data_IF_172968236214
#
_entry.id   IF_172968236214
#
_cell.length_a   1.000
_cell.length_b   1.000
_cell.length_c   1.000
_cell.angle_alpha   90.00
_cell.angle_beta   90.00
_cell.angle_gamma   90.00
#
_symmetry.space_group_name_H-M   'P 1'
#
loop_
_entity.id
_entity.type
_entity.pdbx_description
1 polymer ?
#
# COMPACT_ATOMS: atom_id res chain seq x y z
N UNK A 1 36.07 -10.59 17.62
CA UNK A 1 34.80 -10.57 16.86
C UNK A 1 33.39 -10.55 17.34
N UNK A 2 32.70 -9.29 16.94
CA UNK A 2 31.39 -9.12 17.79
C UNK A 2 30.70 -9.08 16.69
N UNK A 3 30.16 -10.54 16.78
CA UNK A 3 28.72 -10.96 15.78
C UNK A 3 27.67 -9.44 16.07
N UNK A 4 27.59 -8.63 15.28
CA UNK A 4 26.20 -8.37 15.20
C UNK A 4 24.81 -8.70 14.28
N UNK A 5 24.79 -9.34 15.40
CA UNK A 5 23.10 -10.24 14.93
C UNK A 5 22.07 -9.00 14.39
N UNK A 6 21.35 -8.90 13.26
CA UNK A 6 20.22 -8.02 13.08
C UNK A 6 19.45 -8.34 14.17
N UNK A 7 18.77 -7.24 14.95
CA UNK A 7 17.93 -7.26 15.89
C UNK A 7 16.57 -7.16 15.33
N UNK A 8 16.01 -8.06 15.04
CA UNK A 8 14.85 -8.86 14.60
C UNK A 8 13.82 -8.80 15.91
N UNK A 9 14.13 -8.37 17.09
CA UNK A 9 13.49 -8.36 18.09
C UNK A 9 13.60 -7.72 19.04
N UNK A 10 13.14 -6.22 18.85
CA UNK A 10 13.53 -5.25 19.89
C UNK A 10 12.16 -5.35 20.61
N UNK A 11 11.88 -5.97 22.23
CA UNK A 11 10.52 -5.51 22.61
C UNK A 11 10.31 -3.96 22.43
N UNK A 12 9.42 -3.83 21.75
CA UNK A 12 8.91 -2.41 21.23
C UNK A 12 8.42 -2.16 22.90
N UNK A 13 8.60 -0.43 23.57
CA UNK A 13 7.72 -0.03 24.81
C UNK A 13 6.27 0.11 24.47
N UNK A 14 5.58 -0.40 25.53
CA UNK A 14 4.18 0.14 25.66
C UNK A 14 3.38 1.70 25.01
N UNK A 15 4.64 2.27 25.33
CA UNK A 15 4.34 3.99 24.74
C UNK A 15 4.71 4.20 23.43
N UNK A 16 5.47 3.62 22.96
CA UNK A 16 5.80 3.18 21.06
C UNK A 16 5.00 2.57 20.99
N UNK A 17 4.08 1.50 21.35
CA UNK A 17 3.35 0.63 20.21
C UNK A 17 1.89 1.86 20.93
N UNK A 18 1.44 2.35 21.43
CA UNK A 18 0.46 3.39 21.99
C UNK A 18 0.70 5.19 21.66
N UNK A 19 1.65 5.19 20.29
CA UNK A 19 2.02 6.20 20.18
C UNK A 19 0.74 6.83 18.98
N UNK A 20 0.30 8.38 19.07
CA UNK A 20 -0.62 8.96 18.20
C UNK A 20 -0.48 8.07 16.59
N UNK A 21 0.79 8.40 16.10
CA UNK A 21 0.46 8.21 14.48
C UNK A 21 0.57 6.12 14.86
N UNK A 22 0.62 5.60 15.37
CA UNK A 22 0.56 4.41 15.65
C UNK A 22 -0.86 3.65 16.00
N UNK A 23 -1.65 4.55 16.66
CA UNK A 23 -2.89 4.53 16.55
C UNK A 23 -3.87 4.61 15.83
N UNK A 24 -3.42 5.68 14.73
CA UNK A 24 -4.19 6.07 13.30
C UNK A 24 -3.82 4.88 12.23
N UNK A 25 -2.18 4.69 12.65
CA UNK A 25 -1.93 3.40 11.54
C UNK A 25 -2.78 1.79 11.87
N UNK A 26 -3.25 1.79 13.28
CA UNK A 26 -4.00 0.85 14.11
C UNK A 26 -5.82 1.41 13.42
N UNK A 27 -5.81 2.56 13.29
CA UNK A 27 -7.10 3.08 12.43
C UNK A 27 -7.48 2.90 10.85
N UNK A 28 -6.03 2.86 10.57
CA UNK A 28 -6.16 2.84 8.68
C UNK A 28 -6.49 0.93 8.76
N UNK A 29 -6.22 0.28 9.79
CA UNK A 29 -6.10 -1.36 9.18
C UNK A 29 -7.62 -1.55 9.79
N UNK A 30 -8.49 -1.07 10.89
CA UNK A 30 -9.58 -1.82 11.25
C UNK A 30 -10.52 -0.83 9.96
N UNK A 31 -10.32 0.10 8.91
CA UNK A 31 -11.11 0.31 8.02
C UNK A 31 -10.87 -0.36 6.73
N UNK A 32 -9.80 -1.50 6.96
CA UNK A 32 -9.76 -2.30 5.63
C UNK A 32 -11.13 -3.08 5.39
N UNK A 33 -11.03 -4.05 7.05
CA UNK A 33 -12.48 -5.00 6.84
C UNK A 33 -13.84 -3.93 6.96
N UNK A 34 -13.84 -2.37 7.30
CA UNK A 34 -15.32 -1.68 7.05
C UNK A 34 -15.49 -1.85 5.41
N UNK A 35 -14.20 -0.79 5.27
CA UNK A 35 -14.67 -0.68 3.42
C UNK A 35 -14.86 -1.94 2.77
N UNK A 36 -14.22 -3.28 3.33
CA UNK A 36 -14.55 -4.39 1.99
C UNK A 36 -16.10 -4.44 2.55
N UNK A 37 -16.59 -4.71 3.79
CA UNK A 37 -18.30 -4.75 3.84
C UNK A 37 -18.60 -4.34 2.98
N UNK A 38 -19.06 -2.86 3.23
CA UNK A 38 -19.63 -2.36 2.71
C UNK A 38 -19.74 -2.11 1.22
N UNK A 39 -18.11 -2.38 0.55
CA UNK A 39 -17.85 -2.24 -0.81
C UNK A 39 -18.63 -3.63 -1.38
N UNK A 40 -18.67 -5.09 -0.71
CA UNK A 40 -19.19 -6.36 -1.02
C UNK A 40 -20.57 -6.11 -0.83
N UNK A 41 -21.22 -5.69 -0.04
CA UNK A 41 -22.55 -5.63 0.18
C UNK A 41 -23.25 -4.17 -0.62
N UNK A 42 -22.55 -3.79 -1.27
CA UNK A 42 -23.02 -2.55 -1.99
C UNK A 42 -24.21 -2.78 -2.88
N UNK A 43 -24.90 -2.35 -2.93
CA UNK A 43 -26.58 -2.49 -4.09
C UNK A 43 -26.61 -1.15 -4.95
N UNK A 44 -26.54 -0.51 -4.04
CA UNK A 44 -26.49 1.14 -4.99
C UNK A 44 -25.37 1.98 -4.81
N UNK A 45 -25.59 2.88 -5.73
CA UNK A 45 -24.33 3.83 -6.07
C UNK A 45 -23.96 4.41 -4.49
N UNK A 46 -25.07 4.89 -4.08
CA UNK A 46 -24.52 6.07 -2.54
C UNK A 46 -24.16 4.50 -1.51
N UNK A 47 -23.84 3.45 -1.77
CA UNK A 47 -23.30 2.35 -0.79
C UNK A 47 -21.81 2.47 -1.53
N UNK A 48 -21.39 2.52 -2.77
CA UNK A 48 -20.47 2.46 -3.23
C UNK A 48 -19.50 4.05 -2.61
N UNK A 49 -20.25 5.02 -2.78
CA UNK A 49 -19.50 6.14 -2.35
C UNK A 49 -19.28 6.17 -0.99
N UNK A 50 -20.26 5.14 -0.06
CA UNK A 50 -19.99 4.84 1.30
C UNK A 50 -18.10 4.72 1.62
N UNK A 51 -18.40 3.43 0.74
CA UNK A 51 -16.93 2.77 1.00
C UNK A 51 -16.30 3.98 0.47
N UNK A 52 -16.22 4.54 -0.51
CA UNK A 52 -15.17 5.23 -1.06
C UNK A 52 -14.63 6.41 0.15
N UNK A 53 -15.77 6.91 0.70
CA UNK A 53 -15.53 7.81 1.55
C UNK A 53 -14.97 7.09 3.13
N UNK A 54 -14.93 5.82 3.02
CA UNK A 54 -14.41 4.81 4.25
C UNK A 54 -12.89 5.38 3.71
N UNK A 55 -12.48 4.85 2.71
CA UNK A 55 -11.44 4.68 2.71
C UNK A 55 -10.52 5.84 2.17
N UNK A 56 -11.13 7.31 1.45
CA UNK A 56 -10.69 8.58 1.93
C UNK A 56 -10.43 8.97 2.90
N UNK A 57 -11.56 8.54 3.44
CA UNK A 57 -10.69 9.02 5.45
C UNK A 57 -9.83 7.87 6.23
N UNK A 58 -9.52 7.03 5.59
CA UNK A 58 -8.52 6.06 6.14
C UNK A 58 -7.13 6.67 5.01
N UNK A 59 -7.03 7.25 3.76
CA UNK A 59 -5.99 7.74 3.40
C UNK A 59 -5.64 9.25 3.51
N UNK A 60 -7.10 9.74 3.95
CA UNK A 60 -6.50 11.61 4.89
C UNK A 60 -5.64 11.13 6.16
N UNK A 61 -6.17 9.99 6.61
CA UNK A 61 -5.50 9.85 8.15
C UNK A 61 -4.07 9.11 7.70
N UNK A 62 -3.93 8.61 7.07
CA UNK A 62 -2.28 8.44 6.60
C UNK A 62 -1.67 9.43 6.44
N UNK A 63 -2.10 10.49 5.50
CA UNK A 63 -1.50 11.66 5.56
C UNK A 63 -1.28 12.32 6.34
N UNK A 64 -2.08 12.76 7.67
CA UNK A 64 -2.17 13.19 8.59
C UNK A 64 -1.30 12.76 9.69
N UNK A 65 -1.09 11.59 10.09
CA UNK A 65 -0.09 10.99 10.84
C UNK A 65 1.63 10.74 10.55
N UNK A 66 1.41 11.06 9.15
CA UNK A 66 2.93 11.31 8.91
C UNK A 66 3.44 12.50 8.68
N UNK A 67 2.58 13.47 8.86
CA UNK A 67 2.72 14.97 9.10
C UNK A 67 2.83 15.15 11.06
N UNK A 68 1.81 14.40 11.57
CA UNK A 68 1.71 14.51 13.33
C UNK A 68 3.40 14.35 13.52
N UNK A 69 4.10 12.36 13.33
CA UNK A 69 4.88 12.09 13.16
C UNK A 69 6.35 12.93 13.30
N UNK A 70 6.09 13.45 12.15
CA UNK A 70 7.10 14.92 11.78
C UNK A 70 7.81 15.91 12.83
N UNK A 71 6.29 16.30 12.79
CA UNK A 71 6.04 17.84 13.80
C UNK A 71 6.56 17.88 15.07
N UNK A 72 6.23 16.18 15.75
CA UNK A 72 6.16 15.89 17.07
C UNK A 72 7.33 15.45 17.57
N UNK A 73 8.35 14.66 16.51
CA UNK A 73 9.43 13.86 16.71
C UNK A 73 9.18 12.44 17.27
N UNK A 74 7.35 12.02 16.97
CA UNK A 74 7.20 10.86 17.30
C UNK A 74 7.21 9.85 16.30
N UNK A 75 8.04 9.97 15.73
CA UNK A 75 8.45 8.58 14.87
C UNK A 75 8.96 7.86 15.41
N UNK A 76 8.60 6.48 14.93
CA UNK A 76 8.46 4.92 16.26
C UNK A 76 9.48 4.09 15.09
N UNK A 77 10.03 3.12 15.50
CA UNK A 77 10.64 2.08 14.65
C UNK A 77 9.19 1.14 14.31
N UNK A 78 8.25 0.93 15.04
CA UNK A 78 7.85 -0.12 14.76
C UNK A 78 5.91 1.04 14.16
N UNK A 79 6.32 2.01 13.68
CA UNK A 79 5.44 2.94 12.47
C UNK A 79 5.85 2.75 11.22
N UNK A 80 7.62 3.05 11.38
CA UNK A 80 8.03 2.96 10.05
C UNK A 80 7.69 1.22 9.39
N UNK A 81 7.01 0.65 10.21
CA UNK A 81 6.83 -0.76 9.93
C UNK A 81 5.28 -1.01 9.35
N UNK A 82 4.35 -0.21 10.03
CA UNK A 82 3.24 -0.43 10.36
C UNK A 82 2.87 0.26 9.09
N UNK A 83 3.29 1.67 8.94
CA UNK A 83 2.08 2.19 7.79
C UNK A 83 2.98 1.82 6.39
N UNK A 84 3.52 1.40 6.10
CA UNK A 84 3.96 0.86 4.42
C UNK A 84 3.44 -0.71 4.89
N UNK A 85 2.77 -0.86 5.67
CA UNK A 85 2.00 -2.52 5.67
C UNK A 85 0.24 -1.84 5.72
N UNK A 86 -0.11 -0.98 6.21
CA UNK A 86 -1.45 -0.86 6.58
C UNK A 86 -1.40 -0.01 5.04
N UNK A 87 -0.47 0.46 4.03
CA UNK A 87 -0.98 1.11 2.73
C UNK A 87 -1.11 -0.01 2.14
N UNK A 88 -0.08 -1.08 1.74
CA UNK A 88 -0.27 -1.98 1.20
C UNK A 88 -1.55 -3.24 1.32
N UNK A 89 -1.71 -2.83 2.35
CA UNK A 89 -3.48 -3.95 2.52
C UNK A 89 -4.16 -2.74 2.32
N UNK A 90 -4.33 -1.59 2.21
CA UNK A 90 -5.19 -1.04 1.93
C UNK A 90 -5.36 -0.84 -0.07
N UNK A 91 -4.21 -1.42 -0.15
CA UNK A 91 -4.39 -1.64 -1.64
C UNK A 91 -4.76 -2.52 -2.38
N UNK A 92 -4.26 -3.92 -1.83
CA UNK A 92 -5.07 -5.10 -2.00
C UNK A 92 -5.89 -5.67 -1.72
N UNK A 93 -6.55 -4.95 -0.58
CA UNK A 93 -8.10 -5.05 -0.03
C UNK A 93 -8.98 -4.40 -1.10
N UNK A 94 -8.90 -2.91 -1.58
CA UNK A 94 -9.28 -2.26 -2.71
C UNK A 94 -9.33 -3.46 -4.04
N UNK A 95 -8.18 -3.91 -4.81
CA UNK A 95 -8.15 -4.73 -5.35
C UNK A 95 -8.93 -5.99 -5.54
N UNK A 96 -9.31 -6.56 -4.31
CA UNK A 96 -9.57 -7.73 -4.08
C UNK A 96 -10.88 -7.38 -4.29
N UNK A 97 -12.13 -6.62 -3.71
CA UNK A 97 -12.98 -6.34 -3.95
C UNK A 97 -13.30 -5.44 -4.98
N UNK A 98 -12.53 -4.68 -5.57
CA UNK A 98 -12.75 -4.28 -7.23
C UNK A 98 -12.85 -5.87 -8.72
N UNK A 99 -12.21 -7.02 -8.17
CA UNK A 99 -12.62 -7.79 -8.75
C UNK A 99 -13.73 -8.69 -8.75
N UNK A 100 -14.41 -8.31 -7.83
CA UNK A 100 -16.28 -8.96 -7.81
C UNK A 100 -17.09 -8.13 -8.93
N UNK A 101 -16.28 -6.80 -9.20
CA UNK A 101 -17.10 -6.05 -10.60
C UNK A 101 -16.56 -6.08 -11.62
N UNK A 102 -14.87 -6.56 -12.09
CA UNK A 102 -13.97 -6.21 -13.12
C UNK A 102 -12.98 -7.67 -13.05
N UNK A 103 -13.79 -8.28 -13.65
CA UNK A 103 -12.26 -9.68 -13.19
C UNK A 103 -10.93 -9.60 -14.00
N UNK A 104 -11.09 -8.18 -15.59
CA UNK A 104 -9.65 -7.92 -15.41
C UNK A 104 -8.84 -7.51 -14.75
N UNK A 105 -9.29 -7.19 -13.45
CA UNK A 105 -8.68 -6.43 -11.94
C UNK A 105 -7.53 -7.40 -11.70
N UNK A 106 -7.73 -8.74 -11.75
CA UNK A 106 -6.92 -10.21 -11.74
C UNK A 106 -5.19 -9.90 -12.14
N UNK A 107 -5.50 -9.27 -13.19
CA UNK A 107 -3.80 -8.73 -13.75
C UNK A 107 -3.54 -8.06 -13.00
N UNK A 108 -4.00 -6.89 -12.60
CA UNK A 108 -3.50 -5.95 -11.49
C UNK A 108 -3.22 -6.62 -10.38
N UNK A 109 -3.90 -7.14 -9.58
CA UNK A 109 -3.61 -8.01 -8.40
C UNK A 109 -2.41 -8.78 -8.41
N UNK A 110 -2.68 -9.51 -9.63
CA UNK A 110 -1.50 -10.55 -9.52
C UNK A 110 0.10 -9.98 -10.18
N UNK A 111 0.05 -8.68 -10.98
CA UNK A 111 1.30 -7.83 -10.83
C UNK A 111 1.42 -6.53 -9.41
N UNK A 112 0.76 -6.59 -8.86
CA UNK A 112 0.69 -6.17 -7.58
C UNK A 112 1.58 -6.95 -6.82
N UNK A 113 0.88 -8.02 -6.00
CA UNK A 113 1.59 -9.01 -5.52
C UNK A 113 2.83 -9.71 -5.73
N UNK A 114 3.39 -9.76 -7.05
CA UNK A 114 4.64 -9.91 -7.43
C UNK A 114 5.64 -9.31 -7.51
N UNK A 115 5.24 -7.58 -7.64
CA UNK A 115 5.95 -6.61 -7.33
C UNK A 115 6.29 -6.19 -6.06
N UNK A 116 5.01 -6.32 -5.33
CA UNK A 116 5.79 -5.83 -3.87
C UNK A 116 6.34 -7.19 -3.31
N UNK A 117 5.90 -8.44 -3.53
CA UNK A 117 6.50 -9.34 -2.82
C UNK A 117 8.28 -9.57 -3.46
N UNK A 118 8.67 -9.08 -5.15
CA UNK A 118 10.08 -8.91 -5.61
C UNK A 118 10.36 -8.02 -4.16
N UNK A 119 9.93 -6.77 -4.40
CA UNK A 119 10.62 -5.50 -3.19
C UNK A 119 10.89 -5.81 -1.90
N UNK A 120 9.78 -6.62 -1.30
CA UNK A 120 9.76 -7.48 0.09
C UNK A 120 11.02 -8.47 -0.01
N UNK A 121 10.85 -9.33 -0.58
CA UNK A 121 12.14 -10.08 -0.95
C UNK A 121 13.51 -9.90 -0.84
N UNK A 122 13.84 -9.19 -1.72
CA UNK A 122 14.85 -8.42 -2.25
C UNK A 122 15.33 -7.09 -1.41
N UNK A 123 14.54 -6.81 -0.75
CA UNK A 123 14.92 -5.72 0.53
C UNK A 123 15.17 -6.27 1.31
N UNK A 124 15.09 -7.79 2.03
CA UNK A 124 15.25 -8.25 3.25
C UNK A 124 16.63 -9.03 2.95
N UNK A 125 16.78 -9.29 1.71
CA UNK A 125 18.21 -10.28 0.88
C UNK A 125 19.00 -9.25 1.15
N UNK A 126 19.24 -8.43 0.68
CA UNK A 126 20.56 -7.17 0.97
C UNK A 126 20.22 -6.83 1.93
N UNK A 127 19.53 -6.34 2.87
CA UNK A 127 19.38 -5.84 4.43
C UNK A 127 20.26 -6.94 5.03
N UNK A 128 19.70 -8.14 5.19
CA UNK A 128 20.81 -9.25 5.36
C UNK A 128 22.65 -9.69 5.47
N UNK A 129 22.53 -8.28 3.80
CA UNK A 129 23.98 -8.13 3.30
C UNK A 129 24.25 -6.76 3.82
N UNK A 130 23.85 -6.63 4.48
CA UNK A 130 24.21 -4.85 5.09
C UNK A 130 24.46 -4.15 4.03
N UNK A 131 23.68 -4.15 3.15
CA UNK A 131 23.42 -3.20 2.05
C UNK A 131 21.44 -2.60 2.37
N UNK A 132 21.34 -1.53 2.25
CA UNK A 132 20.20 -1.02 2.11
C UNK A 132 19.85 0.23 0.92
N UNK A 133 18.47 -0.42 0.47
CA UNK A 133 18.07 0.64 -0.64
C UNK A 133 17.88 2.06 0.05
N UNK A 134 18.42 3.34 -0.29
CA UNK A 134 18.47 4.61 -0.19
C UNK A 134 16.67 5.09 -0.91
N UNK A 135 15.52 4.49 -0.08
CA UNK A 135 14.63 4.96 0.00
C UNK A 135 14.03 4.30 -1.81
N UNK A 136 12.64 4.75 -1.97
CA UNK A 136 11.58 4.03 -3.35
C UNK A 136 11.99 4.80 -4.00
N UNK A 137 12.64 4.28 -5.56
CA UNK A 137 13.73 5.35 -6.60
C UNK A 137 11.75 6.18 -7.29
N UNK A 138 12.62 6.76 -7.74
CA UNK A 138 11.10 7.46 -8.46
C UNK A 138 10.43 6.93 -8.86
N UNK A 139 10.16 5.94 -10.20
CA UNK A 139 9.85 5.46 -10.93
C UNK A 139 8.80 4.45 -10.05
N UNK A 140 9.08 3.89 -8.86
CA UNK A 140 8.20 2.73 -7.93
C UNK A 140 7.26 4.21 -7.32
N UNK A 141 7.90 5.15 -6.84
CA UNK A 141 6.42 6.65 -6.36
C UNK A 141 5.47 6.65 -7.42
N UNK A 142 6.23 7.07 -9.01
CA UNK A 142 5.33 7.21 -9.71
C UNK A 142 4.40 6.19 -10.29
N UNK A 143 4.61 4.60 -10.06
CA UNK A 143 3.87 3.32 -9.92
C UNK A 143 2.58 3.79 -9.52
N UNK A 144 3.08 3.81 -7.94
CA UNK A 144 2.40 4.01 -6.60
C UNK A 144 1.15 4.95 -6.62
N UNK A 145 1.51 5.80 -7.14
CA UNK A 145 0.80 7.26 -7.42
C UNK A 145 -0.20 6.89 -7.88
N UNK A 146 0.08 6.43 -9.69
CA UNK A 146 -0.39 6.25 -10.11
C UNK A 146 -1.93 4.92 -10.02
N UNK A 147 -1.23 3.74 -9.30
CA UNK A 147 -2.36 3.14 -8.54
C UNK A 147 -3.20 3.60 -7.92
N UNK A 148 -3.04 4.40 -7.01
CA UNK A 148 -3.71 5.41 -5.71
C UNK A 148 -4.58 6.26 -6.81
N UNK A 149 -3.77 6.61 -7.79
CA UNK A 149 -5.21 7.85 -8.26
C UNK A 149 -6.78 6.73 -9.28
N UNK A 150 -5.48 5.46 -9.77
CA UNK A 150 -6.68 4.96 -10.73
C UNK A 150 -8.04 3.97 -9.87
N UNK A 151 -7.10 3.95 -8.55
CA UNK A 151 -7.97 3.04 -7.53
C UNK A 151 -9.35 3.84 -6.29
N UNK A 152 -8.69 5.08 -7.25
CA UNK A 152 -9.82 5.80 -6.83
C UNK A 152 -10.73 6.29 -7.19
N UNK A 153 -10.30 6.28 -8.63
CA UNK A 153 -11.07 6.76 -9.89
C UNK A 153 -11.97 5.58 -10.03
N UNK A 154 -12.02 3.80 -9.37
CA UNK A 154 -12.87 2.95 -9.61
C UNK A 154 -13.74 3.44 -8.67
N UNK A 155 -13.31 4.11 -7.04
CA UNK A 155 -14.12 3.55 -6.60
C UNK A 155 -14.86 5.42 -5.88
N UNK A 156 -14.70 6.15 -6.79
CA UNK A 156 -15.47 7.61 -6.89
C UNK A 156 -16.44 7.42 -8.15
N UNK A 157 -16.08 6.44 -9.27
CA UNK A 157 -16.89 6.61 -10.50
C UNK A 157 -17.34 4.37 -10.58
N UNK A 158 -18.66 4.64 -9.73
CA UNK A 158 -19.22 3.18 -10.16
C UNK A 158 -19.80 2.65 -11.35
N UNK A 159 -19.89 3.73 -11.86
CA UNK A 159 -20.29 3.81 -13.54
C UNK A 159 -19.39 3.99 -14.54
N UNK A 160 -17.98 3.59 -14.43
CA UNK A 160 -17.41 3.83 -15.25
C UNK A 160 -17.76 2.67 -16.86
N UNK A 161 -17.78 3.26 -18.25
CA UNK A 161 -17.19 2.26 -18.95
C UNK A 161 -16.07 1.57 -19.07
N UNK A 162 -16.77 0.05 -19.49
CA UNK A 162 -15.44 -1.19 -19.78
C UNK A 162 -14.23 -0.68 -20.27
N UNK A 163 -14.30 0.15 -20.94
CA UNK A 163 -13.34 0.71 -22.31
C UNK A 163 -12.57 0.99 -21.83
N UNK A 164 -12.92 1.86 -20.71
CA UNK A 164 -11.92 3.22 -19.72
C UNK A 164 -11.16 2.08 -18.55
N UNK A 165 -12.07 1.37 -18.01
CA UNK A 165 -11.67 0.60 -16.77
C UNK A 165 -10.60 -0.53 -16.94
N UNK A 166 -10.47 -0.74 -18.67
CA UNK A 166 -10.00 -1.68 -19.30
C UNK A 166 -8.85 -1.19 -19.47
N UNK A 167 -8.74 -0.11 -20.17
CA UNK A 167 -7.40 0.97 -20.30
C UNK A 167 -6.71 1.38 -19.30
N UNK A 168 -7.40 1.58 -18.45
CA UNK A 168 -6.64 1.93 -16.40
C UNK A 168 -6.07 0.76 -16.05
N UNK A 169 -6.63 -0.40 -16.15
CA UNK A 169 -6.13 -1.32 -15.75
C UNK A 169 -4.88 -1.96 -16.49
N UNK A 170 -4.75 -2.08 -17.96
CA UNK A 170 -3.70 -2.39 -18.51
C UNK A 170 -2.54 -0.73 -18.43
N UNK A 171 -2.80 0.49 -18.21
CA UNK A 171 -1.80 1.28 -18.17
C UNK A 171 -1.27 1.12 -16.75
N UNK A 172 -2.21 0.40 -15.78
CA UNK A 172 -1.55 0.33 -14.24
C UNK A 172 -0.47 -0.68 -14.39
N UNK A 173 -1.21 -1.84 -15.05
CA UNK A 173 -0.36 -3.11 -15.14
C UNK A 173 1.16 -2.58 -15.89
N UNK A 174 0.95 -2.03 -17.38
CA UNK A 174 2.52 -1.78 -18.19
C UNK A 174 3.15 -1.18 -16.96
N UNK A 175 2.63 0.11 -16.31
CA UNK A 175 3.12 1.06 -14.88
C UNK A 175 4.06 -0.40 -14.26
N UNK A 176 2.86 -1.06 -13.34
CA UNK A 176 3.70 -1.93 -12.32
C UNK A 176 4.76 -2.96 -13.49
N UNK A 177 4.25 -3.68 -14.39
CA UNK A 177 5.40 -4.63 -15.01
C UNK A 177 6.84 -3.77 -15.20
N UNK A 178 6.84 -2.47 -15.37
CA UNK A 178 7.87 -1.64 -16.40
C UNK A 178 8.70 -1.35 -14.59
N UNK A 179 7.75 -0.88 -13.76
CA UNK A 179 8.98 -0.91 -12.42
C UNK A 179 9.22 -2.04 -12.15
N UNK A 180 8.66 -3.08 -12.23
CA UNK A 180 9.23 -4.36 -11.73
C UNK A 180 10.55 -4.58 -12.68
N UNK A 181 10.72 -4.29 -13.83
CA UNK A 181 11.42 -4.62 -14.69
C UNK A 181 12.87 -3.54 -13.98
N UNK A 182 12.45 -2.05 -14.21
CA UNK A 182 13.25 -1.32 -13.50
C UNK A 182 14.80 -1.56 -12.08
N UNK A 183 13.57 -2.51 -11.28
CA UNK A 183 14.16 -2.29 -10.10
C UNK A 183 14.95 -4.37 -10.19
N UNK A 184 15.02 -4.36 -10.96
CA UNK A 184 16.08 -5.73 -11.40
C UNK A 184 17.32 -5.47 -11.32
N UNK A 185 18.04 -4.49 -12.14
CA UNK A 185 19.07 -3.53 -12.11
C UNK A 185 19.63 -3.41 -11.13
N UNK A 186 18.53 -2.49 -10.04
CA UNK A 186 18.94 -1.87 -9.10
C UNK A 186 19.14 -2.80 -7.86
N UNK A 187 18.60 -3.85 -7.90
CA UNK A 187 19.21 -4.82 -6.96
C UNK A 187 20.41 -5.63 -7.00
N UNK A 188 20.27 -6.20 -8.48
CA UNK A 188 21.30 -6.26 -9.01
C UNK A 188 22.71 -5.58 -8.69
N UNK A 189 22.71 -4.60 -8.81
CA UNK A 189 23.83 -3.54 -8.89
C UNK A 189 24.17 -3.21 -7.43
N UNK A 190 23.63 -3.59 -6.48
CA UNK A 190 23.43 -3.12 -5.02
C UNK A 190 24.16 -4.45 -4.24
#
# INVERSE_FOLDING_TARGET
ARERGVPIMKNFSKKELLSIPNLMGYFRLLMIPVFAWLYLTASTDMDYYMAALVMGISSLTDMFDGMVARKFNMITEFGKFLDPLADKLSHGAILLCLLSRYPLILLMLVLYVIKEGFMLVMGILKLRQGKKLNGAKWFGKCCTALLYVVLFIFLLFPRLPLGIVNGLIYLCAAAMALTLALYIPVFRNL
#
